data_IF_789114635796
#
_entry.id   IF_789114635796
#
_cell.length_a   1.000
_cell.length_b   1.000
_cell.length_c   1.000
_cell.angle_alpha   90.00
_cell.angle_beta   90.00
_cell.angle_gamma   90.00
#
_symmetry.space_group_name_H-M   'P 1'
#
loop_
_entity.id
_entity.type
_entity.pdbx_description
1 polymer ?
#
# COMPACT_ATOMS: atom_id res chain seq x y z
N UNK A 1 -5.27 7.58 -17.18
CA UNK A 1 -5.95 6.96 -18.40
C UNK A 1 -5.93 5.54 -18.63
N UNK A 2 -7.00 4.98 -18.34
CA UNK A 2 -7.41 3.33 -18.27
C UNK A 2 -8.73 3.47 -19.64
N UNK A 3 -8.39 2.67 -20.83
CA UNK A 3 -9.76 2.63 -21.81
C UNK A 3 -10.56 1.81 -21.74
N UNK A 4 -11.98 1.94 -21.64
CA UNK A 4 -12.93 0.96 -21.63
C UNK A 4 -13.24 0.69 -22.89
N UNK A 5 -13.12 -0.75 -23.06
CA UNK A 5 -13.77 -1.01 -24.00
C UNK A 5 -15.61 -1.48 -24.14
N UNK A 6 -16.28 -0.92 -25.06
CA UNK A 6 -17.62 -1.39 -25.17
C UNK A 6 -18.13 -2.45 -25.88
N UNK A 7 -18.86 -3.74 -25.38
CA UNK A 7 -19.67 -3.76 -26.01
C UNK A 7 -21.34 -3.69 -26.47
N UNK A 8 -22.27 -3.71 -27.56
CA UNK A 8 -23.43 -3.61 -27.91
C UNK A 8 -24.49 -4.71 -28.44
N UNK A 9 -25.23 -5.35 -27.65
CA UNK A 9 -25.77 -6.54 -28.01
C UNK A 9 -27.47 -5.89 -27.83
N UNK A 10 -27.92 -6.17 -28.66
CA UNK A 10 -29.66 -5.77 -28.93
C UNK A 10 -30.70 -7.01 -28.42
N UNK A 11 -31.56 -6.52 -27.98
CA UNK A 11 -33.29 -7.14 -28.53
C UNK A 11 -33.67 -8.40 -28.32
N UNK A 12 -34.54 -8.23 -27.70
CA UNK A 12 -35.87 -9.35 -27.29
C UNK A 12 -36.67 -9.51 -26.02
N UNK A 13 -38.13 -9.36 -26.23
CA UNK A 13 -39.22 -9.15 -25.87
C UNK A 13 -39.91 -10.67 -26.01
N UNK A 14 -39.75 -11.17 -24.79
CA UNK A 14 -41.11 -12.41 -25.08
C UNK A 14 -41.72 -12.41 -23.39
N UNK A 15 -42.81 -12.81 -23.54
CA UNK A 15 -43.22 -12.43 -22.61
C UNK A 15 -44.61 -14.23 -21.97
N UNK A 16 -44.38 -15.09 -21.03
CA UNK A 16 -44.67 -16.20 -21.09
C UNK A 16 -44.09 -16.44 -19.15
N UNK A 17 -45.55 -17.03 -18.68
CA UNK A 17 -45.78 -17.34 -17.27
C UNK A 17 -45.33 -19.06 -17.34
N UNK A 18 -44.80 -20.05 -16.14
CA UNK A 18 -44.80 -21.32 -16.29
C UNK A 18 -44.15 -21.21 -14.76
N UNK A 19 -44.78 -22.05 -13.85
CA UNK A 19 -44.12 -22.73 -12.61
C UNK A 19 -42.70 -23.52 -12.53
N UNK A 20 -42.33 -23.76 -11.79
CA UNK A 20 -41.74 -24.86 -11.10
C UNK A 20 -39.64 -24.66 -12.00
N UNK A 21 -38.83 -24.13 -10.67
CA UNK A 21 -37.95 -25.48 -10.10
C UNK A 21 -37.65 -24.88 -9.17
N UNK A 22 -37.37 -25.71 -7.65
CA UNK A 22 -36.53 -25.51 -6.81
C UNK A 22 -35.21 -25.01 -6.67
N UNK A 23 -34.08 -24.38 -6.11
CA UNK A 23 -33.25 -24.23 -5.57
C UNK A 23 -32.69 -22.95 -5.61
N UNK A 24 -33.25 -22.19 -4.89
CA UNK A 24 -31.62 -21.36 -4.40
C UNK A 24 -31.74 -20.63 -3.15
N UNK A 25 -31.14 -21.78 -2.64
CA UNK A 25 -30.61 -21.38 -0.53
C UNK A 25 -29.74 -20.39 -1.29
N UNK A 26 -30.23 -19.26 -1.03
CA UNK A 26 -28.90 -18.23 -1.81
C UNK A 26 -27.67 -18.80 -0.07
N UNK A 27 -26.39 -19.22 -0.61
CA UNK A 27 -25.99 -19.57 0.67
C UNK A 27 -24.69 -18.66 0.38
N UNK A 28 -25.52 -17.41 1.34
CA UNK A 28 -24.26 -15.85 1.50
C UNK A 28 -23.40 -16.59 2.15
N UNK A 29 -22.16 -16.85 1.50
CA UNK A 29 -21.23 -16.67 2.30
C UNK A 29 -20.78 -16.75 3.18
N UNK A 30 -21.63 -17.03 4.87
CA UNK A 30 -21.26 -16.34 5.79
C UNK A 30 -19.81 -16.98 6.17
N UNK A 31 -18.43 -15.55 5.32
CA UNK A 31 -16.85 -15.99 5.45
C UNK A 31 -16.53 -16.80 6.89
N UNK A 32 -16.57 -17.11 7.21
CA UNK A 32 -15.20 -17.70 8.74
C UNK A 32 -15.28 -16.86 9.53
N UNK A 33 -16.20 -16.11 10.22
CA UNK A 33 -16.14 -15.57 11.52
C UNK A 33 -15.78 -16.18 12.57
N UNK A 34 -16.05 -17.07 12.68
CA UNK A 34 -15.65 -18.37 13.51
C UNK A 34 -14.22 -19.14 13.52
N UNK A 35 -13.70 -18.98 12.37
CA UNK A 35 -12.69 -19.72 12.20
C UNK A 35 -11.62 -18.78 12.53
N UNK A 36 -11.58 -17.73 12.15
CA UNK A 36 -10.45 -16.39 12.81
C UNK A 36 -10.46 -15.97 13.80
N UNK A 37 -11.70 -16.39 14.89
CA UNK A 37 -11.57 -16.25 15.90
C UNK A 37 -11.16 -17.14 16.77
N UNK A 38 -11.25 -18.05 16.30
CA UNK A 38 -10.42 -19.63 16.96
C UNK A 38 -9.22 -19.67 16.53
N UNK A 39 -8.57 -19.24 15.81
CA UNK A 39 -7.16 -19.06 15.11
C UNK A 39 -6.75 -17.85 16.01
N UNK A 40 -7.26 -16.57 16.45
CA UNK A 40 -7.10 -15.44 17.02
C UNK A 40 -6.37 -16.05 17.98
N UNK A 41 -7.39 -17.24 19.10
CA UNK A 41 -7.26 -17.55 20.35
C UNK A 41 -6.13 -18.41 20.36
N UNK A 42 -5.93 -19.71 19.33
CA UNK A 42 -4.75 -19.60 19.39
C UNK A 42 -3.69 -19.72 18.95
N UNK A 43 -3.27 -18.38 18.63
CA UNK A 43 -2.00 -18.10 18.36
C UNK A 43 -1.94 -17.35 19.93
N UNK A 44 -2.41 -16.94 20.35
CA UNK A 44 -2.69 -15.87 21.24
C UNK A 44 -2.24 -17.01 22.34
N UNK A 45 -2.41 -18.29 22.48
CA UNK A 45 -2.14 -19.09 23.49
C UNK A 45 -0.34 -19.35 23.46
N UNK A 46 -0.24 -19.48 21.84
CA UNK A 46 0.83 -19.74 21.93
C UNK A 46 2.38 -18.87 21.49
N UNK A 47 2.08 -17.23 21.25
CA UNK A 47 2.54 -16.29 21.11
C UNK A 47 1.79 -15.71 22.10
N UNK A 48 2.25 -14.61 22.60
CA UNK A 48 1.55 -13.51 23.34
C UNK A 48 1.38 -12.02 23.02
N UNK A 49 0.21 -12.25 21.48
CA UNK A 49 -0.36 -11.51 20.91
C UNK A 49 -1.39 -10.59 21.30
N UNK A 50 -0.98 -9.07 20.86
CA UNK A 50 -1.20 -7.84 21.42
C UNK A 50 -2.27 -7.91 20.28
N UNK A 51 -3.86 -7.35 20.74
CA UNK A 51 -4.61 -6.61 19.77
C UNK A 51 -4.77 -5.82 19.38
N UNK A 52 -3.17 -5.11 18.34
CA UNK A 52 -3.79 -3.60 18.30
C UNK A 52 -4.81 -3.50 17.47
N UNK A 53 -5.71 -2.51 18.20
CA UNK A 53 -6.95 -2.15 17.72
C UNK A 53 -6.61 -1.86 16.51
N UNK A 54 -7.27 -0.61 16.12
CA UNK A 54 -7.37 0.37 14.82
C UNK A 54 -5.27 0.65 14.55
N UNK A 55 -4.72 -0.15 13.94
CA UNK A 55 -3.33 0.13 13.76
C UNK A 55 -3.29 1.08 13.10
N UNK A 56 -2.80 2.22 13.10
CA UNK A 56 -2.30 3.37 12.52
C UNK A 56 -1.02 3.31 11.84
N UNK A 57 -0.08 2.73 12.47
CA UNK A 57 1.41 2.61 12.44
C UNK A 57 1.83 1.21 12.60
N UNK A 58 3.10 0.79 12.16
CA UNK A 58 3.70 -0.91 12.12
C UNK A 58 4.90 -0.54 11.85
N UNK A 59 6.07 -0.39 12.02
CA UNK A 59 7.43 -0.67 11.71
C UNK A 59 7.31 0.83 10.84
N UNK A 60 6.76 2.17 11.41
CA UNK A 60 7.43 3.19 10.21
C UNK A 60 5.99 3.06 9.21
N UNK A 61 5.13 2.06 9.00
CA UNK A 61 4.59 2.00 8.08
C UNK A 61 3.11 2.50 8.21
N UNK A 62 2.40 3.45 7.84
CA UNK A 62 0.87 3.46 8.31
C UNK A 62 0.24 3.17 7.98
N UNK A 63 -0.97 2.63 8.17
CA UNK A 63 -2.36 1.57 7.58
C UNK A 63 -3.25 2.67 7.88
N UNK A 64 -3.43 2.73 6.83
CA UNK A 64 -5.07 3.74 6.36
C UNK A 64 -6.13 2.51 5.95
N UNK A 65 -6.80 2.95 6.56
CA UNK A 65 -8.14 1.92 6.40
C UNK A 65 -9.28 3.01 5.92
N UNK A 66 -10.03 2.18 4.86
CA UNK A 66 -11.15 2.56 4.10
C UNK A 66 -12.41 1.86 4.35
N UNK A 67 -13.43 1.87 4.38
CA UNK A 67 -14.78 1.13 5.13
C UNK A 67 -14.57 -0.02 3.55
N UNK A 68 -14.24 0.13 2.54
CA UNK A 68 -13.89 -0.69 1.20
C UNK A 68 -12.15 -1.18 1.19
N UNK A 69 -11.13 -0.94 1.58
CA UNK A 69 -10.15 -1.33 1.63
C UNK A 69 -9.22 -1.18 2.81
N UNK A 70 -8.20 -1.27 2.88
CA UNK A 70 -6.50 -1.44 3.77
C UNK A 70 -5.49 -0.61 2.64
N UNK A 71 -5.07 0.24 2.95
CA UNK A 71 -3.53 0.16 1.83
C UNK A 71 -2.66 0.82 2.86
N UNK A 72 -1.07 0.00 2.93
CA UNK A 72 -0.21 0.83 3.47
C UNK A 72 0.61 1.76 2.68
N UNK A 73 0.80 3.48 3.55
CA UNK A 73 1.66 4.37 3.10
C UNK A 73 2.72 4.58 3.98
N UNK A 74 3.69 5.27 3.81
CA UNK A 74 5.34 5.80 3.37
C UNK A 74 4.86 7.16 3.98
N UNK A 75 3.78 8.00 3.47
CA UNK A 75 3.86 9.12 3.84
C UNK A 75 4.04 10.10 4.88
N UNK A 76 4.48 9.72 6.33
CA UNK A 76 4.96 10.03 7.24
C UNK A 76 6.39 9.90 6.82
N UNK A 77 6.97 9.06 6.87
CA UNK A 77 8.73 8.68 6.68
C UNK A 77 8.94 9.28 5.75
N UNK A 78 8.16 9.10 4.02
CA UNK A 78 8.66 10.20 3.16
C UNK A 78 9.00 12.26 3.45
N UNK A 79 7.90 12.55 4.04
CA UNK A 79 7.80 13.76 4.96
C UNK A 79 9.03 13.82 5.98
N UNK A 80 9.75 12.71 6.75
CA UNK A 80 10.64 13.13 7.60
C UNK A 80 11.88 12.69 6.90
N UNK A 81 12.06 11.94 6.19
CA UNK A 81 13.60 12.01 5.05
C UNK A 81 13.40 13.54 4.66
N UNK A 82 12.82 14.18 3.96
CA UNK A 82 12.69 15.68 3.20
C UNK A 82 13.20 16.53 4.66
N UNK A 83 12.56 16.86 5.71
CA UNK A 83 13.10 17.00 6.84
C UNK A 83 14.18 17.25 7.09
N UNK A 84 14.36 15.70 7.46
CA UNK A 84 15.93 15.59 8.13
C UNK A 84 16.87 15.99 6.80
N UNK A 85 16.68 15.68 5.63
CA UNK A 85 17.51 16.45 4.59
C UNK A 85 17.78 17.97 4.21
N UNK A 86 16.56 18.44 4.92
CA UNK A 86 16.23 20.27 4.79
C UNK A 86 16.07 20.44 3.13
N UNK A 87 15.28 19.22 2.44
CA UNK A 87 14.74 19.70 1.46
C UNK A 87 13.18 19.78 1.01
N UNK A 88 12.84 20.60 1.92
CA UNK A 88 11.40 21.37 2.59
C UNK A 88 11.09 22.07 1.20
N UNK A 89 12.18 23.08 0.80
CA UNK A 89 12.19 24.28 0.35
C UNK A 89 13.05 23.89 -1.49
N UNK A 90 12.76 22.40 -1.41
CA UNK A 90 13.10 21.98 -3.01
C UNK A 90 12.19 21.86 -4.23
N UNK A 91 12.05 22.35 -5.04
CA UNK A 91 11.51 22.25 -5.93
C UNK A 91 11.55 21.09 -7.01
N UNK A 92 10.28 20.60 -7.17
CA UNK A 92 9.83 19.00 -7.85
C UNK A 92 10.38 18.94 -8.91
N UNK A 93 10.84 17.91 -9.17
CA UNK A 93 11.40 17.60 -10.76
C UNK A 93 10.99 16.67 -11.48
N UNK A 94 10.76 16.71 -12.46
CA UNK A 94 10.22 15.51 -12.89
C UNK A 94 11.01 14.41 -13.21
N UNK A 95 12.54 14.85 -13.69
CA UNK A 95 13.15 13.71 -14.02
C UNK A 95 14.15 13.80 -12.76
N UNK A 96 14.64 13.05 -11.28
CA UNK A 96 15.37 13.61 -10.49
C UNK A 96 17.10 13.32 -11.09
N UNK A 97 16.82 12.72 -11.87
CA UNK A 97 18.15 12.38 -12.66
C UNK A 97 18.78 13.16 -14.23
N UNK A 98 19.51 14.02 -14.30
CA UNK A 98 20.18 14.57 -15.45
C UNK A 98 20.49 13.43 -15.95
N UNK A 99 20.19 13.43 -17.57
CA UNK A 99 20.64 12.12 -18.65
C UNK A 99 22.74 12.51 -18.63
N UNK A 100 23.04 13.54 -18.64
CA UNK A 100 24.19 13.63 -18.88
C UNK A 100 24.74 13.74 -17.24
N UNK A 101 24.76 13.56 -16.30
CA UNK A 101 25.44 13.83 -14.73
C UNK A 101 26.49 13.32 -14.92
N UNK A 102 27.68 13.85 -15.35
CA UNK A 102 29.30 13.07 -14.83
C UNK A 102 29.36 13.92 -13.48
N UNK A 103 29.39 12.57 -12.74
CA UNK A 103 29.05 12.32 -11.34
C UNK A 103 30.66 12.27 -10.74
N UNK A 104 31.73 13.23 -11.80
CA UNK A 104 33.11 13.43 -10.90
C UNK A 104 33.72 14.76 -11.82
N UNK A 105 33.02 15.56 -10.47
CA UNK A 105 33.84 16.71 -10.75
C UNK A 105 35.08 16.93 -9.74
N UNK A 106 36.72 17.14 -10.19
CA UNK A 106 37.42 16.98 -9.18
C UNK A 106 37.90 18.16 -8.22
N UNK A 107 37.21 19.16 -7.98
CA UNK A 107 36.83 19.70 -7.25
C UNK A 107 35.69 18.82 -5.96
N UNK A 108 35.12 18.38 -6.51
CA UNK A 108 34.06 17.96 -5.11
C UNK A 108 34.59 17.71 -4.16
N UNK A 109 34.11 18.63 -3.04
CA UNK A 109 34.14 18.28 -1.47
C UNK A 109 33.92 16.91 -1.34
N UNK A 110 35.02 15.85 -0.63
CA UNK A 110 34.76 14.35 -0.46
C UNK A 110 33.85 15.04 0.91
N UNK A 111 32.97 13.41 1.04
CA UNK A 111 31.89 13.87 2.42
C UNK A 111 33.26 13.65 3.80
N UNK A 112 32.93 14.26 4.27
CA UNK A 112 33.63 14.40 5.28
C UNK A 112 33.29 13.00 6.45
N UNK A 113 31.64 13.05 6.19
CA UNK A 113 31.31 12.05 7.18
C UNK A 113 30.24 11.23 6.48
N UNK A 114 30.98 9.75 6.40
CA UNK A 114 30.27 8.36 5.30
C UNK A 114 29.12 7.83 6.05
N UNK A 115 28.89 8.24 7.30
CA UNK A 115 27.26 7.61 7.93
C UNK A 115 26.51 8.92 7.33
N UNK A 116 26.14 10.15 7.33
CA UNK A 116 25.32 10.60 6.61
C UNK A 116 24.96 10.13 5.27
N UNK A 117 25.65 9.65 4.53
CA UNK A 117 25.67 9.19 3.13
C UNK A 117 24.68 7.56 3.14
N UNK A 118 25.40 6.58 4.22
CA UNK A 118 25.22 5.46 4.43
C UNK A 118 23.78 5.52 5.08
N UNK A 119 22.90 6.40 5.67
CA UNK A 119 22.09 6.68 6.47
C UNK A 119 20.68 6.77 5.55
N UNK A 120 21.23 7.73 4.86
CA UNK A 120 20.25 8.10 3.36
C UNK A 120 20.05 7.08 2.76
N UNK A 121 21.00 6.21 2.08
CA UNK A 121 20.63 4.74 1.18
C UNK A 121 19.85 4.03 2.05
N UNK A 122 20.17 3.94 3.58
CA UNK A 122 19.32 3.03 4.45
C UNK A 122 18.12 3.14 4.30
N UNK A 123 17.37 4.89 4.49
CA UNK A 123 16.32 5.14 4.63
C UNK A 123 15.44 4.89 3.06
N UNK A 124 16.07 5.48 1.98
CA UNK A 124 16.02 5.02 0.42
C UNK A 124 15.43 3.73 0.27
N UNK A 125 16.26 2.77 1.03
CA UNK A 125 16.02 1.84 0.78
C UNK A 125 14.70 0.79 1.88
N UNK A 126 14.63 1.36 3.02
CA UNK A 126 13.53 1.59 3.38
C UNK A 126 12.06 2.18 2.90
N UNK A 127 12.48 2.86 2.01
CA UNK A 127 11.53 3.58 1.05
C UNK A 127 10.50 2.82 0.05
N UNK A 128 11.78 1.63 -0.37
CA UNK A 128 11.43 1.06 -1.57
C UNK A 128 10.48 -0.53 -1.12
N UNK A 129 11.11 -0.73 -0.38
CA UNK A 129 10.36 -2.06 -0.07
C UNK A 129 9.30 -2.30 0.56
N UNK A 130 8.10 -1.40 0.31
CA UNK A 130 6.62 -1.62 0.64
C UNK A 130 5.71 -0.93 -0.88
#
# INVERSE_FOLDING_TARGET
MVVGVGYNGGGGVEDGGGDLEKREKGHGRKKGMGDIEAVKVFLHDKFTIKNIEEAKYFVGVQIAKSVASMYLTHTKYIINIIKDLKLEECTAVATPLQVDWQAHDPNSRLMTDSSTYRRLISRLLYLDFT
#
